data_IF_904266324455
#
_entry.id   IF_904266324455
#
_cell.length_a   1.000
_cell.length_b   1.000
_cell.length_c   1.000
_cell.angle_alpha   90.00
_cell.angle_beta   90.00
_cell.angle_gamma   90.00
#
_symmetry.space_group_name_H-M   'P 1'
#
loop_
_entity.id
_entity.type
_entity.pdbx_description
1 polymer ?
#
# COMPACT_ATOMS: atom_id res chain seq x y z
N UNK A 1 -18.48 1.35 -25.63
CA UNK A 1 -18.16 2.72 -24.74
C UNK A 1 -16.84 2.22 -24.01
N UNK A 2 -16.46 1.48 -23.73
CA UNK A 2 -15.23 0.99 -23.03
C UNK A 2 -14.11 0.51 -23.56
N UNK A 3 -14.60 -0.32 -25.03
CA UNK A 3 -13.67 -1.22 -25.91
C UNK A 3 -13.47 0.40 -27.33
N UNK A 4 -13.79 1.21 -27.41
CA UNK A 4 -14.07 2.78 -28.41
C UNK A 4 -12.54 3.19 -27.62
N UNK A 5 -12.47 3.43 -25.98
CA UNK A 5 -11.45 4.51 -25.31
C UNK A 5 -10.57 3.49 -25.60
N UNK A 6 -10.17 2.10 -25.10
CA UNK A 6 -8.75 1.58 -25.27
C UNK A 6 -8.31 1.20 -26.85
N UNK A 7 -8.69 1.26 -27.68
CA UNK A 7 -8.29 1.59 -29.30
C UNK A 7 -7.92 3.19 -29.15
N UNK A 8 -8.83 3.95 -29.11
CA UNK A 8 -8.12 5.46 -29.45
C UNK A 8 -6.73 5.62 -28.61
N UNK A 9 -6.28 4.70 -27.42
CA UNK A 9 -4.95 5.11 -26.98
C UNK A 9 -4.12 4.22 -28.11
N UNK A 10 -4.60 2.73 -28.20
CA UNK A 10 -3.78 1.81 -28.94
C UNK A 10 -3.68 2.64 -30.35
N UNK A 11 -4.68 2.94 -30.99
CA UNK A 11 -4.51 3.16 -32.33
C UNK A 11 -4.03 4.57 -32.76
N UNK A 12 -4.27 5.71 -32.16
CA UNK A 12 -4.10 6.62 -32.53
C UNK A 12 -3.14 7.68 -31.49
N UNK A 13 -2.26 7.56 -30.66
CA UNK A 13 -1.12 8.21 -29.66
C UNK A 13 -0.43 7.43 -30.20
N UNK A 14 0.35 6.39 -30.44
CA UNK A 14 1.52 6.27 -30.62
C UNK A 14 1.70 5.53 -31.99
N UNK A 15 1.50 5.45 -33.48
CA UNK A 15 1.26 5.25 -34.43
C UNK A 15 2.45 4.14 -34.43
N UNK A 16 2.09 2.65 -35.23
CA UNK A 16 3.57 1.76 -35.68
C UNK A 16 4.21 1.42 -34.18
N UNK A 17 3.84 1.77 -33.01
CA UNK A 17 3.98 0.94 -31.72
C UNK A 17 2.98 -0.27 -31.50
N UNK A 18 3.78 -1.63 -31.01
CA UNK A 18 3.13 -2.19 -30.29
C UNK A 18 2.82 -2.11 -28.93
N UNK A 19 1.66 -1.71 -28.71
CA UNK A 19 1.04 -1.55 -27.15
C UNK A 19 -0.10 -2.80 -27.08
N UNK A 20 0.11 -3.86 -26.08
CA UNK A 20 -0.53 -4.86 -25.65
C UNK A 20 -1.72 -4.09 -24.50
N UNK A 21 -2.46 -5.08 -24.66
CA UNK A 21 -3.69 -4.80 -23.39
C UNK A 21 -3.43 -5.07 -22.05
N UNK A 22 -2.36 -5.52 -21.74
CA UNK A 22 -1.84 -6.21 -20.53
C UNK A 22 -0.49 -4.35 -19.95
N UNK A 23 -0.31 -4.44 -21.54
CA UNK A 23 0.89 -2.81 -21.25
C UNK A 23 -0.18 -1.81 -20.76
N UNK A 24 -0.67 -1.48 -21.58
CA UNK A 24 -2.43 -0.52 -21.33
C UNK A 24 -2.92 -0.98 -20.32
N UNK A 25 -3.17 -2.26 -19.27
CA UNK A 25 -3.56 -2.21 -17.88
C UNK A 25 -2.75 -1.52 -17.00
N UNK A 26 -0.95 -2.43 -17.09
CA UNK A 26 -0.57 -1.46 -16.11
C UNK A 26 0.08 -0.40 -16.50
N UNK A 27 -0.19 0.87 -17.76
CA UNK A 27 0.02 1.72 -17.80
C UNK A 27 -1.17 2.76 -16.80
N UNK A 28 -2.32 2.25 -16.65
CA UNK A 28 -3.04 2.65 -15.94
C UNK A 28 -3.23 2.62 -13.88
N UNK A 29 -2.55 1.70 -14.44
CA UNK A 29 -2.04 1.23 -12.77
C UNK A 29 -1.03 2.26 -12.31
N UNK A 30 0.06 2.42 -12.97
CA UNK A 30 1.29 4.00 -12.70
C UNK A 30 0.56 5.03 -12.89
N UNK A 31 -0.09 4.81 -13.81
CA UNK A 31 -0.81 6.80 -13.56
C UNK A 31 -1.42 6.69 -12.48
N UNK A 32 -1.80 5.74 -11.71
CA UNK A 32 -2.93 6.22 -10.92
C UNK A 32 -2.24 6.14 -9.02
N UNK A 33 -1.00 5.87 -9.76
CA UNK A 33 0.46 6.36 -8.35
C UNK A 33 1.13 6.76 -8.92
N UNK A 34 0.82 7.71 -9.64
CA UNK A 34 1.79 9.10 -10.11
C UNK A 34 1.40 10.60 -9.25
N UNK A 35 2.35 11.05 -8.32
CA UNK A 35 1.88 11.95 -7.58
C UNK A 35 1.13 13.47 -8.47
N UNK A 36 1.70 13.38 -9.81
CA UNK A 36 1.54 14.40 -10.55
C UNK A 36 -0.06 14.60 -11.16
N UNK A 37 -0.32 13.05 -11.28
CA UNK A 37 -1.67 12.61 -11.76
C UNK A 37 -2.50 13.36 -10.48
N UNK A 38 -2.45 12.62 -9.19
CA UNK A 38 -2.90 12.60 -8.02
C UNK A 38 -3.12 14.19 -8.01
N UNK A 39 -2.55 14.41 -8.09
CA UNK A 39 -2.42 16.24 -7.53
C UNK A 39 -3.34 16.80 -8.55
N UNK A 40 -2.62 16.52 -10.10
CA UNK A 40 -3.57 17.63 -10.71
C UNK A 40 -5.07 17.26 -10.93
N UNK A 41 -5.45 16.09 -10.82
CA UNK A 41 -7.02 15.47 -10.75
C UNK A 41 -7.44 15.32 -9.50
N UNK A 42 -7.01 16.22 -8.43
CA UNK A 42 -7.21 15.58 -6.74
C UNK A 42 -9.19 15.84 -6.67
N UNK A 43 -9.43 17.23 -6.99
CA UNK A 43 -10.99 17.24 -7.05
C UNK A 43 -12.14 16.34 -8.13
N UNK A 44 -11.21 15.98 -9.05
CA UNK A 44 -11.70 15.39 -10.21
C UNK A 44 -12.10 13.64 -9.72
N UNK A 45 -11.04 13.15 -8.88
CA UNK A 45 -10.95 11.91 -8.09
C UNK A 45 -11.94 11.85 -7.20
N UNK A 46 -11.82 12.57 -6.22
CA UNK A 46 -13.54 12.68 -5.35
C UNK A 46 -14.42 12.85 -5.73
N UNK A 47 -15.05 12.99 -6.64
CA UNK A 47 -16.23 13.46 -7.37
C UNK A 47 -16.98 11.67 -8.88
N UNK A 48 -15.81 11.42 -9.34
CA UNK A 48 -15.75 10.68 -10.48
C UNK A 48 -15.10 9.72 -10.93
N UNK A 49 -15.03 8.63 -11.43
CA UNK A 49 -13.67 8.13 -11.89
C UNK A 49 -12.74 8.05 -12.64
N UNK A 50 -11.65 7.92 -12.67
CA UNK A 50 -10.15 8.33 -12.91
C UNK A 50 -10.60 8.21 -14.35
N UNK A 51 -10.46 9.18 -15.03
CA UNK A 51 -9.66 9.51 -16.21
C UNK A 51 -8.38 9.57 -16.65
N UNK A 52 -7.74 8.24 -17.78
CA UNK A 52 -6.51 8.28 -17.42
C UNK A 52 -6.11 9.11 -18.91
N UNK A 53 -5.31 10.26 -18.91
CA UNK A 53 -5.05 11.23 -20.02
C UNK A 53 -3.41 10.35 -21.00
N UNK A 54 -3.54 10.05 -21.94
CA UNK A 54 -2.44 9.80 -22.84
C UNK A 54 -1.09 10.76 -22.56
N UNK A 55 0.40 9.87 -21.86
CA UNK A 55 1.27 10.64 -21.77
C UNK A 55 1.63 11.25 -23.19
N UNK A 56 3.00 12.55 -23.16
CA UNK A 56 3.21 12.76 -24.35
C UNK A 56 4.21 11.91 -25.02
N UNK A 57 5.05 10.88 -24.76
CA UNK A 57 5.88 10.32 -25.57
C UNK A 57 5.23 8.52 -24.85
N UNK A 58 5.87 7.80 -26.25
CA UNK A 58 5.57 6.32 -26.08
C UNK A 58 6.97 5.60 -24.94
N UNK A 59 8.04 6.26 -25.02
CA UNK A 59 9.01 5.97 -23.70
C UNK A 59 8.28 6.55 -22.50
N UNK A 60 7.73 7.43 -21.91
CA UNK A 60 6.93 7.63 -21.35
C UNK A 60 6.15 6.83 -20.60
N UNK A 61 5.06 6.40 -21.80
CA UNK A 61 3.92 5.21 -21.81
C UNK A 61 4.70 4.09 -21.03
N UNK A 62 5.63 3.04 -21.78
CA UNK A 62 6.57 2.33 -21.38
C UNK A 62 6.87 2.52 -19.93
N UNK A 63 7.52 3.09 -19.32
CA UNK A 63 7.89 3.63 -17.86
C UNK A 63 6.83 3.69 -17.25
N UNK A 64 5.60 4.27 -17.53
CA UNK A 64 4.53 4.24 -16.52
C UNK A 64 3.93 3.00 -16.97
N UNK A 65 4.12 1.90 -17.43
CA UNK A 65 3.65 0.44 -17.81
C UNK A 65 4.38 -0.09 -16.95
N UNK A 66 5.91 0.08 -17.17
CA UNK A 66 6.63 -0.98 -16.78
C UNK A 66 6.25 -1.02 -14.75
N UNK A 67 6.41 0.12 -13.84
CA UNK A 67 6.18 0.92 -13.30
C UNK A 67 4.94 0.10 -12.41
N UNK A 68 4.19 0.19 -13.18
CA UNK A 68 2.39 -0.29 -12.79
C UNK A 68 2.43 -1.71 -12.73
N UNK A 69 3.56 -2.50 -13.66
CA UNK A 69 3.57 -4.15 -13.48
C UNK A 69 4.52 -4.51 -12.50
N UNK A 70 5.46 -3.72 -12.17
CA UNK A 70 6.39 -3.75 -10.64
C UNK A 70 5.14 -3.90 -9.61
N UNK A 71 4.56 -2.72 -9.52
CA UNK A 71 3.74 -2.54 -8.45
C UNK A 71 2.79 -3.08 -7.84
N UNK A 72 2.10 -3.57 -9.26
CA UNK A 72 0.61 -5.03 -9.01
C UNK A 72 1.72 -6.04 -8.61
N UNK A 73 2.80 -6.57 -8.99
CA UNK A 73 3.46 -8.01 -8.93
C UNK A 73 3.81 -8.05 -7.00
N UNK A 74 4.40 -6.57 -6.74
CA UNK A 74 4.21 -6.50 -5.71
C UNK A 74 2.99 -6.41 -4.93
N UNK A 75 1.71 -5.77 -4.99
CA UNK A 75 0.61 -5.59 -4.61
C UNK A 75 0.26 -7.13 -4.28
N UNK A 76 0.11 -7.91 -5.20
CA UNK A 76 -0.96 -8.96 -5.57
C UNK A 76 0.14 -9.95 -4.36
N UNK A 77 1.53 -10.60 -4.51
CA UNK A 77 2.09 -11.08 -4.06
C UNK A 77 2.84 -10.25 -2.93
N UNK A 78 2.25 -9.40 -1.69
CA UNK A 78 2.67 -8.83 -1.41
C UNK A 78 2.82 -9.84 0.92
N UNK A 79 2.26 -11.34 0.40
CA UNK A 79 2.39 -12.21 1.20
C UNK A 79 3.71 -12.84 1.20
N UNK A 80 3.86 -12.72 0.06
CA UNK A 80 5.10 -13.40 -0.55
C UNK A 80 6.64 -12.81 -0.22
N UNK A 81 6.78 -11.36 -0.23
CA UNK A 81 7.82 -10.67 0.23
C UNK A 81 8.15 -10.86 1.62
N UNK A 82 9.96 -11.48 1.72
CA UNK A 82 10.46 -10.95 3.20
C UNK A 82 10.36 -9.79 3.89
N UNK A 83 9.54 -10.53 4.66
CA UNK A 83 9.70 -9.47 6.68
C UNK A 83 10.94 -8.47 6.30
N UNK A 84 10.59 -7.40 6.36
CA UNK A 84 11.47 -6.28 7.11
C UNK A 84 12.01 -6.31 8.18
N UNK A 85 13.54 -6.86 7.99
CA UNK A 85 14.48 -6.96 9.25
C UNK A 85 15.07 -5.66 9.83
N UNK A 86 14.93 -4.41 9.58
CA UNK A 86 15.52 -3.22 10.00
C UNK A 86 14.29 -2.58 11.50
N UNK A 87 14.09 -3.70 12.03
CA UNK A 87 13.12 -3.41 13.24
C UNK A 87 14.14 -3.99 14.33
N UNK A 88 13.50 -3.29 15.52
CA UNK A 88 14.22 -4.24 16.89
C UNK A 88 12.54 -4.64 17.54
N UNK A 89 12.62 -6.27 17.99
CA UNK A 89 11.45 -7.15 18.27
C UNK A 89 12.76 -6.93 19.96
N UNK A 90 11.86 -5.85 21.33
CA UNK A 90 11.97 -6.15 22.29
C UNK A 90 10.58 -7.00 22.66
N UNK A 91 11.03 -7.51 23.68
CA UNK A 91 10.49 -8.66 24.58
C UNK A 91 10.35 -8.03 26.19
N UNK A 92 8.99 -7.71 26.47
CA UNK A 92 8.55 -7.66 27.51
C UNK A 92 8.85 -8.45 28.96
N UNK A 93 8.68 -9.46 28.58
CA UNK A 93 8.75 -10.74 29.64
C UNK A 93 9.45 -12.12 28.66
N UNK A 94 10.75 -12.83 29.69
CA UNK A 94 11.07 -13.95 30.02
C UNK A 94 10.26 -15.21 29.13
N UNK A 95 11.10 -16.11 28.49
CA UNK A 95 10.16 -17.11 27.47
C UNK A 95 9.76 -17.20 26.87
N UNK A 96 8.77 -18.12 25.89
CA UNK A 96 8.52 -18.59 24.97
C UNK A 96 7.51 -17.17 24.65
N UNK A 97 7.57 -16.02 23.80
CA UNK A 97 6.59 -14.68 23.44
C UNK A 97 5.45 -15.81 23.08
N UNK A 98 4.02 -14.92 23.07
CA UNK A 98 3.00 -15.37 22.38
C UNK A 98 2.86 -13.90 21.63
N UNK A 99 2.72 -14.43 20.08
CA UNK A 99 2.37 -13.50 19.11
C UNK A 99 0.51 -13.90 18.97
N UNK A 100 0.00 -14.10 19.78
CA UNK A 100 -1.57 -13.69 19.68
C UNK A 100 -1.80 -11.85 19.64
N UNK A 101 -2.68 -11.55 18.93
CA UNK A 101 -2.98 -10.13 19.19
C UNK A 101 -4.29 -10.02 19.42
N UNK A 102 -4.30 -8.98 21.08
CA UNK A 102 -5.81 -7.96 21.14
C UNK A 102 -6.11 -7.17 19.87
N UNK A 103 -4.91 -6.43 20.16
CA UNK A 103 -5.10 -5.15 19.88
C UNK A 103 -3.66 -4.31 19.54
N UNK A 104 -3.43 -4.29 18.58
CA UNK A 104 -2.40 -3.28 18.08
C UNK A 104 -2.16 -1.62 18.63
N UNK A 105 -1.25 -1.06 18.81
CA UNK A 105 -1.30 0.35 19.40
C UNK A 105 0.30 1.09 18.83
N UNK A 106 -0.29 2.25 17.89
CA UNK A 106 1.26 3.07 18.47
C UNK A 106 1.47 3.39 19.14
N UNK A 107 3.11 3.90 19.19
CA UNK A 107 3.73 4.24 20.32
C UNK A 107 3.22 5.58 20.86
N UNK A 108 3.73 6.41 22.17
CA UNK A 108 3.04 7.45 22.34
C UNK A 108 4.55 8.83 22.70
N UNK A 109 4.01 9.66 22.11
CA UNK A 109 4.95 11.19 22.45
C UNK A 109 4.28 11.81 23.31
N UNK A 110 5.34 11.85 24.43
CA UNK A 110 5.19 12.76 25.64
C UNK A 110 4.89 13.99 25.54
N UNK A 111 3.73 14.34 25.63
CA UNK A 111 3.56 15.63 25.88
C UNK A 111 2.74 16.30 24.89
N UNK A 112 2.29 15.27 24.21
CA UNK A 112 1.05 15.38 22.81
C UNK A 112 -0.02 14.69 22.98
N UNK A 113 -0.85 15.17 22.11
CA UNK A 113 -2.04 14.88 22.45
C UNK A 113 -2.85 13.70 21.09
N UNK A 114 -4.20 13.32 20.92
CA UNK A 114 -4.49 13.21 19.70
C UNK A 114 -3.43 12.39 18.38
N UNK A 115 -4.06 12.51 17.28
CA UNK A 115 -3.07 11.92 16.33
C UNK A 115 -1.33 11.96 16.22
N UNK A 116 -1.66 13.80 16.71
CA UNK A 116 0.22 14.23 16.57
C UNK A 116 0.63 13.59 18.29
N UNK A 117 0.36 12.81 18.73
CA UNK A 117 1.00 11.65 20.09
C UNK A 117 1.51 10.57 19.56
N UNK A 118 0.94 10.21 18.47
CA UNK A 118 1.44 9.19 18.26
C UNK A 118 2.85 8.48 16.84
N UNK A 119 3.45 8.28 17.84
CA UNK A 119 4.90 7.46 18.21
C UNK A 119 4.89 6.56 16.46
N UNK A 120 4.92 6.60 15.10
CA UNK A 120 5.37 5.51 14.07
C UNK A 120 6.33 4.88 14.10
N UNK A 121 7.15 5.28 14.72
CA UNK A 121 8.44 4.28 14.69
C UNK A 121 8.15 3.62 15.88
N UNK A 122 7.39 3.21 16.42
CA UNK A 122 7.07 2.26 17.38
C UNK A 122 5.66 1.62 17.68
N UNK A 123 5.56 0.47 17.54
CA UNK A 123 4.34 -0.69 17.58
C UNK A 123 4.37 -1.20 18.59
N UNK A 124 3.34 -1.24 19.56
CA UNK A 124 2.68 -1.89 20.71
C UNK A 124 2.24 -3.00 20.14
N UNK A 125 2.64 -4.11 19.95
CA UNK A 125 1.89 -5.25 19.08
C UNK A 125 1.37 -6.25 20.02
N UNK A 126 1.67 -6.45 21.36
CA UNK A 126 1.14 -7.24 22.27
C UNK A 126 1.20 -6.73 23.85
N UNK A 127 1.46 -7.48 24.62
CA UNK A 127 1.39 -7.14 26.16
C UNK A 127 2.94 -8.10 26.05
N UNK A 128 3.72 -8.63 25.23
CA UNK A 128 5.29 -9.29 24.99
C UNK A 128 5.93 -8.71 24.22
N UNK A 129 5.63 -8.09 23.21
CA UNK A 129 6.12 -7.67 22.05
C UNK A 129 5.94 -6.21 21.94
N UNK A 130 7.05 -5.28 21.89
CA UNK A 130 7.10 -4.26 21.14
C UNK A 130 7.58 -3.96 19.98
N UNK A 131 7.43 -3.95 18.62
CA UNK A 131 8.33 -3.30 17.38
C UNK A 131 8.96 -2.13 17.40
N UNK A 132 10.22 -1.69 17.88
CA UNK A 132 10.68 -0.54 17.52
C UNK A 132 11.80 -0.44 15.76
N UNK A 133 12.22 0.94 15.51
CA UNK A 133 12.47 1.52 14.69
C UNK A 133 12.11 1.20 13.32
N UNK A 134 10.66 1.56 13.01
CA UNK A 134 10.13 1.48 11.93
C UNK A 134 10.17 2.21 11.34
N UNK A 135 10.73 2.44 10.04
CA UNK A 135 10.82 3.14 9.14
C UNK A 135 9.73 3.98 9.12
N UNK A 136 9.92 5.59 9.11
CA UNK A 136 8.61 6.42 8.94
C UNK A 136 8.58 6.52 7.93
N UNK A 137 9.15 6.39 6.73
CA UNK A 137 9.00 6.33 4.88
C UNK A 137 7.89 5.49 4.80
N UNK A 138 7.65 4.21 5.98
CA UNK A 138 6.89 3.20 5.26
C UNK A 138 4.90 3.29 5.81
N UNK A 139 5.50 5.15 6.09
CA UNK A 139 3.93 5.86 6.40
C UNK A 139 3.88 6.50 5.24
N UNK A 140 4.42 6.89 4.17
CA UNK A 140 4.19 7.42 3.15
C UNK A 140 3.35 6.84 1.97
N UNK A 141 3.36 5.22 1.60
CA UNK A 141 2.13 4.85 1.34
C UNK A 141 0.95 4.83 1.97
N UNK A 142 -0.17 5.37 1.38
CA UNK A 142 -1.39 6.02 1.61
C UNK A 142 -2.26 5.15 1.01
N UNK A 143 -3.07 4.43 1.37
CA UNK A 143 -4.36 3.52 0.87
C UNK A 143 -5.41 4.23 1.40
N UNK A 144 -6.39 4.69 1.14
CA UNK A 144 -7.56 5.31 1.54
C UNK A 144 -7.50 6.73 2.55
N UNK A 145 -6.91 7.22 2.48
CA UNK A 145 -6.28 8.66 3.45
C UNK A 145 -5.75 7.38 4.86
N UNK A 146 -5.16 6.39 4.82
CA UNK A 146 -4.15 5.83 5.44
C UNK A 146 -3.08 5.61 5.20
N UNK A 147 -2.27 5.09 6.29
CA UNK A 147 -1.19 4.22 5.90
C UNK A 147 -1.20 3.04 5.91
N UNK A 148 -0.63 2.47 4.72
CA UNK A 148 -1.26 0.66 4.76
C UNK A 148 -0.78 0.30 6.71
N UNK A 149 0.55 0.51 7.05
CA UNK A 149 0.24 0.14 7.99
C UNK A 149 -0.52 0.36 9.28
N UNK A 150 -1.05 1.28 9.36
CA UNK A 150 -2.58 2.45 9.94
C UNK A 150 -3.54 0.84 9.77
N UNK A 151 -3.82 0.61 8.37
CA UNK A 151 -4.90 -0.40 8.49
C UNK A 151 -4.34 -1.97 9.20
N UNK A 152 -3.29 -2.18 9.04
CA UNK A 152 -2.87 -3.82 9.50
C UNK A 152 -3.34 -3.20 11.09
N UNK A 153 -2.81 -2.09 11.76
CA UNK A 153 -2.62 -2.28 12.94
C UNK A 153 -4.60 -1.80 13.36
N UNK A 154 -5.26 -1.25 12.64
CA UNK A 154 -6.63 -1.41 12.63
C UNK A 154 -7.23 -2.78 12.76
N UNK A 155 -7.11 -3.32 11.74
CA UNK A 155 -7.30 -4.38 11.70
C UNK A 155 -7.34 -5.74 12.19
N UNK A 156 -6.28 -6.10 12.21
CA UNK A 156 -5.30 -7.06 13.33
C UNK A 156 -5.77 -7.29 14.58
N UNK A 157 -6.90 -7.40 14.57
CA UNK A 157 -7.55 -6.91 16.34
C UNK A 157 -8.53 -8.21 16.46
N UNK A 158 -8.74 -8.28 17.39
CA UNK A 158 -9.97 -9.06 18.04
C UNK A 158 -11.30 -8.13 18.55
N UNK A 159 -12.34 -8.18 17.74
CA UNK A 159 -13.80 -7.30 17.39
C UNK A 159 -14.87 -8.37 17.75
N UNK A 160 -15.78 -7.60 18.66
CA UNK A 160 -17.32 -8.40 18.65
C UNK A 160 -18.11 -7.04 17.90
N UNK A 161 -19.14 -7.35 16.66
CA UNK A 161 -19.81 -6.59 16.39
C UNK A 161 -21.47 -7.08 17.12
N UNK A 162 -21.60 -5.63 17.27
CA UNK A 162 -22.13 -5.37 18.48
C UNK A 162 -23.84 -5.68 18.24
N UNK A 163 -24.19 -6.21 16.71
CA UNK A 163 -25.51 -6.06 16.26
C UNK A 163 -25.71 -7.53 16.56
N UNK A 164 -24.53 -8.11 15.89
CA UNK A 164 -24.76 -9.75 15.58
C UNK A 164 -24.25 -10.42 16.74
N UNK A 165 -23.30 -10.00 17.44
CA UNK A 165 -22.54 -10.39 18.24
C UNK A 165 -21.48 -11.17 18.10
N UNK A 166 -21.30 -11.65 16.70
CA UNK A 166 -20.09 -12.14 16.36
C UNK A 166 -18.55 -11.68 16.83
N UNK A 167 -17.71 -12.12 17.00
CA UNK A 167 -16.44 -12.46 17.52
C UNK A 167 -15.86 -11.96 16.27
N UNK A 168 -15.08 -11.33 15.97
CA UNK A 168 -14.01 -11.58 14.83
C UNK A 168 -12.52 -11.54 15.44
N UNK A 169 -11.95 -12.82 15.11
CA UNK A 169 -11.01 -12.91 15.83
C UNK A 169 -9.94 -13.25 14.84
N UNK A 170 -8.90 -12.02 14.64
CA UNK A 170 -7.92 -11.94 13.34
C UNK A 170 -7.01 -13.43 13.49
N UNK A 171 -6.76 -13.47 14.80
CA UNK A 171 -5.88 -14.90 15.36
C UNK A 171 -6.35 -16.46 14.50
N UNK A 172 -7.59 -16.70 14.45
CA UNK A 172 -8.03 -17.54 14.21
C UNK A 172 -7.59 -18.30 12.71
N UNK A 173 -7.05 -17.04 11.62
CA UNK A 173 -6.82 -17.18 10.47
C UNK A 173 -4.77 -18.14 10.72
N UNK A 174 -4.68 -17.04 11.56
CA UNK A 174 -2.72 -17.48 11.86
C UNK A 174 -2.84 -19.06 12.46
N UNK A 175 -3.92 -19.58 12.90
CA UNK A 175 -4.17 -20.77 13.77
C UNK A 175 -4.38 -22.09 12.73
N UNK A 176 -5.75 -21.34 11.79
CA UNK A 176 -6.13 -21.67 10.66
C UNK A 176 -4.96 -22.62 9.96
N UNK A 177 -3.48 -21.89 9.15
CA UNK A 177 -2.68 -22.13 8.78
C UNK A 177 -1.38 -22.61 9.57
N UNK A 178 -1.28 -22.54 10.44
CA UNK A 178 -0.28 -23.46 12.03
C UNK A 178 0.95 -22.51 12.15
N UNK A 179 0.39 -20.97 11.67
CA UNK A 179 1.54 -19.88 12.03
C UNK A 179 1.17 -19.02 13.14
N UNK A 180 1.28 -19.16 14.50
CA UNK A 180 1.02 -18.11 15.36
C UNK A 180 1.63 -16.60 14.93
N UNK A 181 2.70 -16.76 14.37
CA UNK A 181 3.20 -15.40 13.95
C UNK A 181 3.32 -14.78 12.87
N UNK A 182 2.11 -15.66 11.88
CA UNK A 182 1.65 -14.62 11.05
C UNK A 182 0.95 -13.10 11.11
N UNK A 183 0.65 -12.75 12.30
CA UNK A 183 0.44 -11.16 12.23
C UNK A 183 0.88 -10.49 12.30
N UNK A 184 2.42 -10.42 13.12
CA UNK A 184 3.72 -10.05 13.05
C UNK A 184 4.26 -9.92 11.77
N UNK A 185 4.42 -11.46 11.10
CA UNK A 185 5.01 -11.56 9.86
C UNK A 185 4.32 -10.35 8.74
N UNK A 186 2.98 -10.60 8.98
CA UNK A 186 1.83 -9.87 8.15
C UNK A 186 2.54 -8.04 8.09
N UNK A 187 2.43 -7.30 9.40
CA UNK A 187 3.17 -6.14 9.74
C UNK A 187 4.21 -5.78 9.39
N UNK A 188 5.50 -6.76 9.02
CA UNK A 188 6.37 -6.50 9.20
C UNK A 188 6.69 -6.45 7.29
N UNK A 189 6.22 -7.45 6.31
CA UNK A 189 6.04 -7.51 5.17
C UNK A 189 5.60 -6.63 4.33
N UNK A 190 4.21 -5.95 5.30
CA UNK A 190 3.59 -4.35 4.56
C UNK A 190 4.63 -3.30 5.13
N UNK A 191 5.32 -3.15 5.91
CA UNK A 191 6.85 -2.63 6.17
C UNK A 191 7.53 -2.61 4.43
N UNK A 192 7.77 -3.58 4.42
CA UNK A 192 8.63 -4.09 3.30
C UNK A 192 7.85 -3.73 1.78
N UNK A 193 6.31 -4.06 1.87
CA UNK A 193 5.89 -3.75 1.12
C UNK A 193 5.66 -2.12 0.11
N UNK A 194 5.15 -1.45 1.86
CA UNK A 194 5.17 -0.09 1.55
C UNK A 194 6.48 1.13 1.19
N UNK A 195 7.45 0.58 1.56
CA UNK A 195 9.10 1.68 0.91
C UNK A 195 9.16 0.96 -0.24
N UNK A 196 8.94 -0.42 -0.57
CA UNK A 196 8.96 -1.24 -2.20
C UNK A 196 8.60 -0.24 -2.86
N UNK A 197 7.07 0.23 -2.51
CA UNK A 197 5.65 1.05 -3.21
C UNK A 197 6.46 2.33 -3.36
N UNK A 198 6.90 3.01 -2.49
CA UNK A 198 7.29 4.70 -2.29
C UNK A 198 8.45 4.52 -3.18
N UNK A 199 9.25 3.50 -3.19
CA UNK A 199 10.80 3.30 -4.22
C UNK A 199 10.44 3.19 -5.62
N UNK A 200 9.51 2.82 -5.97
CA UNK A 200 9.04 2.68 -7.70
C UNK A 200 8.05 3.78 -7.74
N UNK A 201 7.24 4.22 -6.97
CA UNK A 201 6.39 5.43 -7.22
C UNK A 201 7.57 6.90 -7.42
N UNK A 202 8.30 6.84 -6.48
CA UNK A 202 9.83 7.65 -6.85
C UNK A 202 10.39 7.82 -8.03
N UNK A 203 10.43 6.66 -8.77
CA UNK A 203 10.86 6.51 -9.68
C UNK A 203 9.88 7.08 -11.33
N UNK A 204 8.59 7.02 -10.83
CA UNK A 204 7.90 7.24 -12.02
C UNK A 204 8.00 8.41 -12.77
N UNK A 205 8.09 8.89 -13.89
CA UNK A 205 8.44 9.80 -14.43
C UNK A 205 7.66 10.85 -14.67
N UNK A 206 7.76 12.28 -14.64
CA UNK A 206 6.98 13.50 -14.83
C UNK A 206 5.95 13.50 -15.82
N UNK A 207 4.24 13.44 -14.84
CA UNK A 207 3.24 13.09 -16.20
C UNK A 207 3.44 14.25 -17.44
N UNK A 208 3.47 14.40 -17.95
CA UNK A 208 3.67 15.07 -19.44
C UNK A 208 1.91 14.82 -20.12
N UNK A 209 1.34 15.51 -20.44
CA UNK A 209 0.09 15.13 -21.29
C UNK A 209 0.23 15.63 -22.42
N UNK A 210 -0.13 14.51 -23.21
CA UNK A 210 -0.54 14.64 -25.09
C UNK A 210 -1.37 16.02 -25.40
N UNK A 211 -0.72 16.63 -26.29
CA UNK A 211 -1.51 17.88 -26.22
C UNK A 211 -2.82 17.65 -27.03
N UNK A 212 -3.47 16.74 -27.30
CA UNK A 212 -5.03 16.76 -27.72
C UNK A 212 -5.14 15.88 -26.36
N UNK A 213 -4.87 15.60 -25.05
CA UNK A 213 -6.27 15.36 -24.26
C UNK A 213 -5.46 16.80 -22.92
N UNK A 214 -5.00 17.92 -23.21
CA UNK A 214 -5.42 19.43 -22.51
C UNK A 214 -6.46 20.11 -22.06
#
# INVERSE_FOLDING_TARGET
LRRQRQMCIRDSAYPDKPITEDDLFYYIYGILYSEGYRTRYANNLMKELPRIPRVATYEQFLAFSKAGRDLAKLHVHFEEVTPYAGVTLEYAKSGKPSYRVKQMKWGKIAGKTGNAAKDKTTLIYNDWITVKNIPLEAQEYIVNKKSALDWVVERACVSIDKASGIVNDFNDFATGIGNERYPLDLFLKVITVSLETMKIVKTLPKLEIHPLDK
#
